data_IF_629143168482
#
_entry.id   IF_629143168482
#
_cell.length_a   1.000
_cell.length_b   1.000
_cell.length_c   1.000
_cell.angle_alpha   90.00
_cell.angle_beta   90.00
_cell.angle_gamma   90.00
#
_symmetry.space_group_name_H-M   'P 1'
#
loop_
_entity.id
_entity.type
_entity.pdbx_description
1 polymer ?
#
# COMPACT_ATOMS: atom_id res chain seq x y z
N UNK A 1 4.68 -24.85 8.22
CA UNK A 1 3.11 -25.57 6.75
C UNK A 1 2.14 -24.90 7.54
N UNK A 2 2.17 -26.35 8.57
CA UNK A 2 0.51 -26.13 8.74
C UNK A 2 -0.35 -24.32 9.10
N UNK A 3 0.47 -23.72 10.26
CA UNK A 3 0.02 -22.10 10.13
C UNK A 3 0.02 -21.63 8.74
N UNK A 4 0.93 -21.75 7.98
CA UNK A 4 1.18 -21.28 6.83
C UNK A 4 -0.65 -21.63 5.89
N UNK A 5 -0.84 -22.94 5.95
CA UNK A 5 -1.92 -23.61 5.17
C UNK A 5 -3.21 -23.10 5.96
N UNK A 6 -2.93 -22.47 7.24
CA UNK A 6 -4.20 -22.11 7.93
C UNK A 6 -4.67 -20.74 7.66
N UNK A 7 -3.48 -19.77 7.94
CA UNK A 7 -3.84 -18.44 7.19
C UNK A 7 -4.23 -18.45 6.01
N UNK A 8 -3.81 -19.54 4.92
CA UNK A 8 -4.46 -19.01 3.42
C UNK A 8 -6.10 -18.89 3.28
N UNK A 9 -5.88 -20.38 4.22
CA UNK A 9 -7.68 -20.93 4.18
C UNK A 9 -8.50 -19.47 5.19
N UNK A 10 -7.88 -19.45 6.16
CA UNK A 10 -8.80 -17.74 6.69
C UNK A 10 -8.65 -16.59 6.13
N UNK A 11 -7.85 -16.46 5.02
CA UNK A 11 -7.82 -14.98 4.65
C UNK A 11 -9.01 -15.58 3.57
N UNK A 12 -8.97 -16.60 2.50
CA UNK A 12 -9.75 -16.61 1.24
C UNK A 12 -11.50 -16.82 2.03
N UNK A 13 -12.03 -17.16 3.10
CA UNK A 13 -12.80 -17.37 3.81
C UNK A 13 -13.38 -15.56 4.58
N UNK A 14 -12.39 -14.75 4.33
CA UNK A 14 -12.86 -13.51 4.92
C UNK A 14 -12.80 -12.97 3.04
N UNK A 15 -12.48 -13.23 2.17
CA UNK A 15 -12.26 -12.91 0.75
C UNK A 15 -13.79 -13.05 0.25
N UNK A 16 -14.44 -14.15 0.80
CA UNK A 16 -15.72 -14.94 0.33
C UNK A 16 -16.60 -13.92 1.30
N UNK A 17 -16.13 -14.12 2.06
CA UNK A 17 -17.31 -13.16 3.22
C UNK A 17 -17.08 -11.72 2.46
N UNK A 18 -16.47 -11.22 2.41
CA UNK A 18 -16.23 -9.97 2.30
C UNK A 18 -16.82 -9.41 0.83
N UNK A 19 -17.30 -10.54 -0.03
CA UNK A 19 -18.28 -10.35 -1.25
C UNK A 19 -19.21 -10.39 -0.71
N UNK A 20 -19.86 -10.88 0.24
CA UNK A 20 -21.56 -11.30 0.96
C UNK A 20 -21.96 -10.12 1.29
N UNK A 21 -21.15 -9.62 2.23
CA UNK A 21 -21.64 -8.55 3.39
C UNK A 21 -20.43 -8.22 3.98
N UNK A 22 -19.11 -6.93 4.06
CA UNK A 22 -18.26 -6.89 4.72
C UNK A 22 -18.61 -6.44 5.77
N UNK A 23 -18.41 -6.75 7.13
CA UNK A 23 -18.72 -5.78 8.29
C UNK A 23 -16.52 -5.75 9.01
N UNK A 24 -16.79 -5.10 9.68
CA UNK A 24 -15.33 -4.80 10.88
C UNK A 24 -14.92 -6.38 11.00
N UNK A 25 -15.70 -7.01 11.84
CA UNK A 25 -15.25 -8.17 12.25
C UNK A 25 -14.87 -9.03 11.12
N UNK A 26 -14.90 -9.15 9.94
CA UNK A 26 -14.35 -9.84 8.70
C UNK A 26 -12.97 -9.48 8.37
N UNK A 27 -12.85 -7.88 8.29
CA UNK A 27 -11.31 -6.95 8.06
C UNK A 27 -10.91 -7.20 9.60
N UNK A 28 -11.04 -7.31 10.66
CA UNK A 28 -10.36 -8.06 11.74
C UNK A 28 -9.68 -9.58 11.68
N UNK A 29 -10.36 -10.37 11.00
CA UNK A 29 -10.12 -11.82 10.56
C UNK A 29 -8.97 -11.87 9.68
N UNK A 30 -9.08 -10.82 8.83
CA UNK A 30 -8.35 -10.88 7.71
C UNK A 30 -6.89 -10.14 8.06
N UNK A 31 -6.78 -9.44 9.40
CA UNK A 31 -6.08 -9.36 9.90
C UNK A 31 -5.29 -10.10 10.58
N UNK A 32 -5.92 -11.09 11.28
CA UNK A 32 -5.33 -12.23 12.12
C UNK A 32 -4.76 -12.90 11.59
N UNK A 33 -5.48 -12.91 9.77
CA UNK A 33 -5.13 -14.39 9.07
C UNK A 33 -3.67 -13.76 8.31
N UNK A 34 -3.34 -12.27 8.01
CA UNK A 34 -2.21 -11.50 7.93
C UNK A 34 -0.86 -11.94 9.07
N UNK A 35 -1.69 -12.09 10.54
CA UNK A 35 -0.85 -11.79 11.75
C UNK A 35 0.05 -13.59 11.86
N UNK A 36 -0.91 -14.33 11.52
CA UNK A 36 -0.37 -15.88 11.75
C UNK A 36 0.40 -16.08 10.48
N UNK A 37 0.35 -15.55 9.37
CA UNK A 37 1.02 -15.30 7.98
C UNK A 37 2.47 -14.95 8.61
N UNK A 38 2.70 -13.98 8.79
CA UNK A 38 3.41 -13.38 9.69
C UNK A 38 4.70 -14.32 10.59
N UNK A 39 3.84 -14.91 11.77
CA UNK A 39 3.86 -15.59 12.81
C UNK A 39 4.79 -17.28 12.34
N UNK A 40 3.88 -17.63 11.13
CA UNK A 40 4.65 -18.53 10.58
C UNK A 40 6.21 -18.38 9.62
N UNK A 41 6.50 -17.57 9.78
CA UNK A 41 7.56 -17.04 8.88
C UNK A 41 7.91 -17.59 7.69
N UNK A 42 9.70 -17.68 7.39
CA UNK A 42 10.54 -18.60 6.83
C UNK A 42 9.67 -20.13 6.22
N UNK A 43 9.33 -20.68 5.21
CA UNK A 43 8.93 -21.72 4.87
C UNK A 43 9.68 -22.85 4.00
N UNK A 44 9.77 -23.75 3.94
CA UNK A 44 10.64 -24.42 2.97
C UNK A 44 10.20 -24.38 1.92
N UNK A 45 10.25 -24.61 0.75
CA UNK A 45 9.39 -24.37 -0.51
C UNK A 45 8.59 -23.57 -0.93
N UNK A 46 8.67 -22.13 -0.35
CA UNK A 46 7.56 -20.96 0.05
C UNK A 46 8.48 -19.97 -1.01
N UNK A 47 7.84 -19.84 -1.66
CA UNK A 47 9.22 -18.53 -2.73
C UNK A 47 7.95 -17.42 -1.92
N UNK A 48 9.47 -16.34 -1.63
CA UNK A 48 9.28 -14.97 -1.39
C UNK A 48 8.15 -15.09 0.27
N UNK A 49 8.21 -15.88 1.14
CA UNK A 49 7.22 -15.67 2.48
C UNK A 49 7.37 -13.90 2.98
N UNK A 50 7.96 -13.34 2.91
CA UNK A 50 7.92 -12.48 3.52
C UNK A 50 6.89 -10.97 2.88
N UNK A 51 7.45 -11.34 1.20
CA UNK A 51 5.96 -10.22 0.55
C UNK A 51 4.75 -10.67 0.30
N UNK A 52 4.60 -12.25 0.55
CA UNK A 52 2.97 -13.11 0.75
C UNK A 52 2.62 -12.23 1.99
N UNK A 53 3.48 -12.72 3.27
CA UNK A 53 2.88 -11.81 4.16
C UNK A 53 2.89 -10.31 4.39
N UNK A 54 3.44 -9.70 3.99
CA UNK A 54 3.59 -8.43 3.39
C UNK A 54 2.04 -8.06 2.58
N UNK A 55 1.96 -8.70 1.87
CA UNK A 55 0.77 -8.52 0.55
C UNK A 55 -0.60 -8.60 1.57
N UNK A 56 -0.59 -9.61 2.53
CA UNK A 56 -1.69 -9.84 3.29
C UNK A 56 -2.55 -8.68 4.07
N UNK A 57 -1.08 -7.62 4.72
CA UNK A 57 -1.17 -6.49 5.59
C UNK A 57 -1.26 -5.16 4.13
N UNK A 58 -0.95 -5.40 3.60
CA UNK A 58 -1.34 -4.42 2.43
C UNK A 58 -2.77 -4.35 2.15
N UNK A 59 -3.34 -5.42 1.81
CA UNK A 59 -4.75 -5.66 1.25
C UNK A 59 -5.80 -5.47 2.44
N UNK A 60 -5.02 -5.92 3.59
CA UNK A 60 -5.50 -5.36 4.92
C UNK A 60 -6.24 -4.02 5.16
N UNK A 61 -4.94 -3.57 4.94
CA UNK A 61 -4.65 -2.15 5.20
C UNK A 61 -5.07 -1.21 4.25
N UNK A 62 -5.95 -1.26 2.84
CA UNK A 62 -6.45 -1.05 1.67
C UNK A 62 -7.93 -1.07 2.52
N UNK A 63 -8.16 -2.07 3.18
CA UNK A 63 -10.21 -2.09 3.63
C UNK A 63 -9.98 -0.95 4.71
N UNK A 64 -9.47 -1.53 5.25
CA UNK A 64 -8.93 -0.18 6.56
C UNK A 64 -8.83 1.10 6.33
N UNK A 65 -8.44 1.66 5.14
CA UNK A 65 -8.10 3.05 5.01
C UNK A 65 -9.89 3.08 4.12
N UNK A 66 -10.69 2.56 3.44
CA UNK A 66 -11.88 2.41 2.83
C UNK A 66 -12.83 2.57 3.89
N UNK A 67 -13.00 2.00 5.17
CA UNK A 67 -13.77 2.33 6.23
C UNK A 67 -13.37 3.45 7.09
N UNK A 68 -12.11 4.16 6.38
CA UNK A 68 -11.85 5.30 7.15
C UNK A 68 -11.14 5.04 8.64
N UNK A 69 -10.39 4.07 9.01
CA UNK A 69 -9.93 3.45 9.91
C UNK A 69 -8.75 3.44 9.57
N UNK A 70 -7.98 4.56 9.92
CA UNK A 70 -6.67 5.08 9.59
C UNK A 70 -5.53 4.74 10.25
N UNK A 71 -5.26 4.72 11.41
CA UNK A 71 -4.81 3.72 12.54
C UNK A 71 -4.30 2.81 12.70
N UNK A 72 -5.68 1.61 12.04
CA UNK A 72 -5.77 0.24 11.64
C UNK A 72 -5.03 0.33 10.46
N UNK A 73 -5.36 1.05 9.70
CA UNK A 73 -4.80 0.78 8.14
C UNK A 73 -2.66 1.72 7.93
N UNK A 74 -2.73 2.17 8.75
CA UNK A 74 -1.49 2.71 8.81
C UNK A 74 -0.42 1.43 9.69
N UNK A 75 -0.99 0.72 10.66
CA UNK A 75 -0.50 -0.47 11.37
C UNK A 75 -0.49 -1.46 10.69
N UNK A 76 -1.22 -1.49 9.73
CA UNK A 76 -1.40 -2.81 8.58
C UNK A 76 0.12 -2.25 7.73
N UNK A 77 0.21 -1.36 7.17
CA UNK A 77 1.09 -1.03 6.31
C UNK A 77 2.26 -0.56 6.50
N UNK A 78 2.62 -0.38 8.06
CA UNK A 78 4.04 -0.57 8.82
C UNK A 78 4.38 -2.14 9.13
N UNK A 79 3.80 -3.50 9.46
CA UNK A 79 3.73 -4.03 9.19
C UNK A 79 4.20 -4.80 8.11
N UNK A 80 3.88 -4.11 6.76
CA UNK A 80 4.05 -5.01 5.85
C UNK A 80 5.44 -4.02 5.53
N UNK A 81 5.50 -2.77 5.82
CA UNK A 81 6.78 -2.50 5.58
C UNK A 81 8.18 -2.83 6.43
N UNK A 82 7.55 -3.36 7.37
CA UNK A 82 8.99 -3.79 8.15
C UNK A 82 9.04 -5.44 7.41
N UNK A 83 8.00 -5.55 6.59
CA UNK A 83 8.56 -7.03 6.58
C UNK A 83 9.63 -7.12 4.73
N UNK A 84 8.97 -5.66 4.15
CA UNK A 84 9.41 -5.98 2.91
C UNK A 84 11.06 -5.18 2.92
N UNK A 85 11.12 -4.61 4.04
CA UNK A 85 12.44 -4.13 4.47
C UNK A 85 14.00 -5.16 4.81
N UNK A 86 13.03 -6.55 4.80
CA UNK A 86 14.20 -7.34 4.97
C UNK A 86 14.40 -8.61 3.71
N UNK A 87 13.77 -8.16 2.95
CA UNK A 87 13.69 -8.55 1.41
C UNK A 87 14.40 -7.59 0.74
N UNK A 88 15.63 -8.02 -0.23
CA UNK A 88 16.50 -7.51 -1.38
C UNK A 88 15.73 -6.96 -2.35
N UNK A 89 15.31 -5.88 -2.95
CA UNK A 89 14.41 -5.61 -3.57
C UNK A 89 14.63 -5.73 -4.90
N UNK A 90 16.08 -5.75 -5.72
CA UNK A 90 16.93 -5.81 -6.78
C UNK A 90 16.60 -7.37 -6.73
N UNK A 91 16.82 -8.52 -6.01
CA UNK A 91 16.54 -9.46 -6.37
C UNK A 91 15.09 -9.77 -6.48
N UNK A 92 14.00 -9.47 -6.45
CA UNK A 92 12.36 -9.80 -7.16
C UNK A 92 12.72 -9.96 -8.09
N UNK A 93 12.43 -11.38 -9.00
CA UNK A 93 12.33 -11.31 -10.10
C UNK A 93 10.80 -10.71 -10.49
N UNK A 94 9.59 -11.34 -10.05
CA UNK A 94 8.54 -11.08 -10.23
C UNK A 94 7.86 -9.96 -10.07
N UNK A 95 7.02 -9.10 -10.89
CA UNK A 95 6.90 -7.49 -11.75
C UNK A 95 5.41 -7.21 -10.30
N UNK A 96 4.84 -8.13 -9.71
CA UNK A 96 3.81 -8.17 -8.75
C UNK A 96 4.61 -7.79 -7.81
N UNK A 97 5.45 -8.68 -6.87
CA UNK A 97 5.74 -8.66 -5.87
C UNK A 97 7.26 -6.88 -5.86
N UNK A 98 7.46 -6.86 -7.08
CA UNK A 98 8.03 -5.65 -6.88
C UNK A 98 6.97 -4.41 -7.07
N UNK A 99 5.94 -4.70 -7.69
CA UNK A 99 4.90 -3.60 -8.17
C UNK A 99 4.29 -3.44 -6.12
N UNK A 100 4.07 -4.18 -5.19
CA UNK A 100 3.83 -4.42 -3.82
C UNK A 100 4.22 -3.27 -3.21
N UNK A 101 5.77 -3.19 -3.54
CA UNK A 101 6.92 -1.72 -3.11
C UNK A 101 6.17 -0.78 -3.42
N UNK A 102 6.00 -0.58 -4.72
CA UNK A 102 5.31 1.14 -5.14
C UNK A 102 3.31 0.89 -3.95
N UNK A 103 2.89 0.40 -4.39
CA UNK A 103 1.56 0.29 -4.33
C UNK A 103 1.75 0.48 -2.67
N UNK A 104 2.44 -0.27 -1.69
CA UNK A 104 2.65 -0.07 -0.04
C UNK A 104 2.57 1.64 0.46
N UNK A 105 4.29 1.77 -0.69
CA UNK A 105 4.58 3.68 -0.77
C UNK A 105 3.38 4.44 -0.69
N UNK A 106 2.83 4.53 -2.15
CA UNK A 106 1.24 4.96 -2.12
C UNK A 106 0.49 5.00 -0.95
N UNK A 107 0.06 3.63 -0.81
CA UNK A 107 -1.06 3.43 0.27
C UNK A 107 -0.93 4.24 1.31
N UNK A 108 0.31 3.91 1.91
CA UNK A 108 1.40 5.00 3.04
C UNK A 108 0.79 6.49 3.26
N UNK A 109 1.16 6.85 1.72
CA UNK A 109 1.35 8.28 1.18
C UNK A 109 0.02 8.63 1.76
N UNK A 110 -0.94 8.04 0.94
CA UNK A 110 -2.32 8.47 1.19
C UNK A 110 -2.92 8.48 2.78
N UNK A 111 -2.58 7.39 3.38
CA UNK A 111 -2.96 7.20 5.12
C UNK A 111 -2.04 8.87 5.68
N UNK A 112 -1.03 8.93 5.60
CA UNK A 112 -0.59 10.16 6.03
C UNK A 112 -1.13 11.57 5.67
N UNK A 113 -1.69 11.23 4.43
CA UNK A 113 -2.61 12.65 3.93
C UNK A 113 -3.87 12.70 4.46
N UNK A 114 -4.43 11.67 4.77
CA UNK A 114 -5.78 11.73 5.20
C UNK A 114 -5.65 12.31 6.39
N UNK A 115 -4.88 12.02 7.49
CA UNK A 115 -4.35 12.49 9.25
C UNK A 115 -3.74 13.74 8.86
N UNK A 116 -3.02 14.49 7.95
CA UNK A 116 -3.04 15.54 7.66
C UNK A 116 -1.37 15.39 8.03
N UNK A 117 -0.57 14.60 8.01
CA UNK A 117 0.68 14.63 8.10
C UNK A 117 1.29 14.62 6.17
N UNK A 118 1.27 15.79 5.99
CA UNK A 118 1.99 16.10 4.93
C UNK A 118 3.27 15.91 4.59
N UNK A 119 4.39 16.30 5.55
CA UNK A 119 5.28 15.45 5.30
C UNK A 119 6.00 14.17 4.70
N UNK A 120 5.01 13.55 5.62
CA UNK A 120 5.47 11.71 5.53
C UNK A 120 4.97 11.85 4.30
N UNK A 121 3.89 11.88 3.76
CA UNK A 121 2.78 12.32 2.53
C UNK A 121 3.99 12.19 1.28
N UNK A 122 3.93 13.09 1.10
CA UNK A 122 5.34 13.71 0.31
C UNK A 122 6.51 12.79 0.12
N UNK A 123 6.70 13.13 1.53
CA UNK A 123 8.04 12.23 1.23
C UNK A 123 8.41 10.45 0.82
N UNK A 124 6.93 9.98 0.92
CA UNK A 124 6.77 8.82 0.85
C UNK A 124 6.68 8.51 -1.23
N UNK A 125 5.47 9.70 -1.71
CA UNK A 125 5.57 9.70 -3.14
C UNK A 125 6.75 9.95 -3.67
N UNK A 126 8.12 10.76 -2.79
CA UNK A 126 8.89 11.33 -3.66
C UNK A 126 9.66 9.70 -3.29
N UNK A 127 9.62 9.48 -2.41
CA UNK A 127 10.47 8.31 -2.11
C UNK A 127 9.92 6.84 -3.62
N UNK A 128 8.78 6.53 -3.59
CA UNK A 128 8.10 5.99 -4.73
C UNK A 128 8.30 6.00 -6.47
N UNK A 129 9.12 6.89 -6.05
CA UNK A 129 9.48 7.24 -7.95
C UNK A 129 10.84 6.09 -8.27
N UNK A 130 11.54 5.81 -7.08
CA UNK A 130 12.74 4.65 -7.21
C UNK A 130 12.25 3.26 -7.79
N UNK A 131 10.84 3.06 -7.46
CA UNK A 131 10.20 1.35 -7.85
C UNK A 131 9.18 1.47 -8.34
N UNK A 132 9.58 2.58 -9.74
CA UNK A 132 8.63 2.66 -11.00
C UNK A 132 9.08 1.14 -11.70
N UNK A 133 10.00 0.70 -11.52
CA UNK A 133 10.25 -0.73 -12.80
C UNK A 133 10.44 -0.19 -14.18
N UNK A 134 10.53 0.80 -14.40
CA UNK A 134 9.93 0.69 -15.92
C UNK A 134 8.44 0.33 -16.60
N UNK A 135 7.61 0.53 -15.64
CA UNK A 135 6.60 0.05 -16.26
C UNK A 135 5.57 0.91 -16.10
N UNK A 136 4.37 0.84 -17.26
CA UNK A 136 3.45 1.84 -18.12
C UNK A 136 2.36 1.80 -16.84
N UNK A 137 1.87 1.13 -15.90
CA UNK A 137 1.15 0.48 -15.05
C UNK A 137 1.85 1.34 -13.73
N UNK A 138 2.92 1.38 -13.35
CA UNK A 138 3.25 1.78 -12.24
C UNK A 138 3.96 3.22 -12.31
N UNK A 139 4.59 3.96 -13.17
CA UNK A 139 4.39 5.28 -13.62
C UNK A 139 2.68 6.50 -13.66
N UNK A 140 1.96 5.41 -14.33
CA UNK A 140 0.15 5.95 -14.19
C UNK A 140 -0.47 6.00 -12.25
N UNK A 141 0.00 4.84 -11.53
CA UNK A 141 -0.13 4.78 -10.39
C UNK A 141 0.54 5.74 -9.86
N UNK A 142 1.43 6.22 -9.83
CA UNK A 142 2.58 7.06 -9.03
C UNK A 142 1.87 8.22 -9.43
N UNK A 143 1.49 8.86 -10.96
CA UNK A 143 0.90 9.75 -11.47
C UNK A 143 -0.76 10.26 -11.12
N UNK A 144 -1.31 9.29 -11.27
CA UNK A 144 -2.65 9.73 -10.80
C UNK A 144 -2.51 10.01 -8.87
N UNK A 145 -1.38 9.10 -8.19
CA UNK A 145 -1.58 9.92 -6.68
C UNK A 145 -1.52 11.60 -6.53
N UNK A 146 0.13 11.78 -7.25
CA UNK A 146 0.64 12.99 -6.88
C UNK A 146 -1.22 14.27 -7.49
N UNK A 147 -1.45 13.81 -8.50
CA UNK A 147 -2.76 14.31 -9.68
C UNK A 147 -4.00 14.66 -8.74
N UNK A 148 -4.15 13.58 -7.68
CA UNK A 148 -5.31 13.32 -6.45
C UNK A 148 -4.95 14.67 -5.34
N UNK A 149 -3.45 14.47 -5.04
CA UNK A 149 -3.20 15.38 -3.79
C UNK A 149 -3.50 16.76 -4.41
N UNK A 150 -2.88 17.25 -5.55
CA UNK A 150 -2.74 18.54 -6.26
C UNK A 150 -4.59 19.14 -6.23
N UNK A 151 -5.01 18.41 -7.09
CA UNK A 151 -6.61 18.50 -6.60
C UNK A 151 -7.24 18.45 -5.25
N UNK A 152 -6.63 17.78 -4.83
CA UNK A 152 -7.65 17.97 -3.03
C UNK A 152 -7.18 19.29 -2.35
N UNK A 153 -5.95 19.95 -3.00
CA UNK A 153 -5.35 21.24 -2.30
C UNK A 153 -6.20 22.26 -3.25
N UNK A 154 -6.13 22.06 -4.09
CA UNK A 154 -6.83 23.25 -4.96
C UNK A 154 -8.62 23.13 -4.43
N UNK A 155 -9.21 22.53 -4.36
CA UNK A 155 -10.72 22.07 -3.78
C UNK A 155 -11.05 22.71 -2.86
N UNK A 156 -9.85 23.30 -2.03
CA UNK A 156 -10.02 23.68 -0.44
C UNK A 156 -9.86 25.06 -0.67
N UNK A 157 -9.56 25.78 -1.57
CA UNK A 157 -9.49 27.22 -1.99
C UNK A 157 -8.35 28.16 -1.23
N UNK A 158 -7.85 27.64 -0.90
CA UNK A 158 -7.09 28.33 0.28
C UNK A 158 -5.80 29.22 -0.62
N UNK A 159 -5.61 30.08 -0.70
CA UNK A 159 -4.28 31.07 -1.55
C UNK A 159 -2.99 30.38 -1.34
N UNK A 160 -2.57 30.17 -0.14
CA UNK A 160 -1.04 29.62 0.27
C UNK A 160 -1.06 28.31 -0.05
N UNK A 161 -2.14 27.42 -0.83
CA UNK A 161 -1.92 25.99 -1.20
C UNK A 161 -1.41 26.37 -2.55
N UNK A 162 -2.25 26.85 -3.13
CA UNK A 162 -2.29 26.75 -4.00
C UNK A 162 -0.56 26.81 -4.82
N UNK A 163 0.70 27.05 -4.49
CA UNK A 163 1.89 26.71 -5.48
C UNK A 163 1.94 25.44 -5.01
N UNK A 164 1.43 24.67 -3.70
CA UNK A 164 1.79 23.69 -3.26
C UNK A 164 0.75 22.34 -4.22
N UNK A 165 -0.28 22.99 -4.25
CA UNK A 165 -0.93 22.47 -5.52
C UNK A 165 -0.22 22.21 -7.23
N UNK A 166 0.22 23.25 -7.62
CA UNK A 166 0.96 23.20 -9.04
C UNK A 166 1.93 22.19 -8.66
N UNK A 167 2.98 22.46 -7.77
CA UNK A 167 4.15 21.07 -7.67
C UNK A 167 3.88 19.92 -8.00
N UNK A 168 2.65 19.57 -6.87
CA UNK A 168 1.90 18.09 -7.41
C UNK A 168 1.35 17.76 -8.57
N UNK A 169 0.59 18.75 -9.03
CA UNK A 169 0.01 18.21 -10.68
C UNK A 169 1.37 18.78 -11.49
N UNK A 170 2.59 19.34 -11.27
CA UNK A 170 3.54 19.03 -12.44
C UNK A 170 4.68 17.85 -12.54
N UNK A 171 4.64 17.53 -10.56
CA UNK A 171 5.11 16.02 -10.56
C UNK A 171 4.44 15.23 -11.19
N UNK A 172 2.98 15.27 -11.19
CA UNK A 172 1.69 14.00 -12.06
C UNK A 172 2.57 14.29 -13.42
N UNK A 173 2.31 15.05 -13.82
CA UNK A 173 2.31 15.27 -15.48
C UNK A 173 3.76 14.55 -16.08
N UNK A 174 5.02 15.26 -15.34
CA UNK A 174 5.98 14.41 -15.97
C UNK A 174 6.32 13.09 -15.72
N UNK A 175 5.60 12.54 -14.79
CA UNK A 175 5.60 11.38 -14.60
C UNK A 175 4.64 10.79 -15.97
N UNK A 176 3.59 11.16 -16.28
CA UNK A 176 3.00 11.03 -17.45
C UNK A 176 3.68 10.72 -18.82
N UNK A 177 4.41 11.30 -18.76
CA UNK A 177 5.18 12.08 -19.78
C UNK A 177 6.49 11.00 -19.70
N UNK A 178 6.85 10.22 -18.89
CA UNK A 178 8.19 9.69 -18.69
C UNK A 178 7.59 8.12 -18.97
N UNK A 179 6.16 7.90 -18.72
CA UNK A 179 5.70 6.57 -18.56
C UNK A 179 4.88 6.01 -19.87
#
# INVERSE_FOLDING_TARGET
>A
LQLWKLSYRLWNACVDLSNAAAGKGVVELRQVAAEVLSIAGDVAGVPSPAIKAASFYYKTGLIWFEMRSFDSANNCFEKATDLIAKVEIDSLSNLGERKLVLDLNIARARTAWEVSDRNVSLALLNRSKKFLFETAENYKALSEQYLAFGKALLMKNESSEINEALKLLNEGLELCEKG
#
